data_IF_078373412293
#
_entry.id   IF_078373412293
#
_cell.length_a   1.000
_cell.length_b   1.000
_cell.length_c   1.000
_cell.angle_alpha   90.00
_cell.angle_beta   90.00
_cell.angle_gamma   90.00
#
_symmetry.space_group_name_H-M   'P 1'
#
loop_
_entity.id
_entity.type
_entity.pdbx_description
1 polymer ?
#
# COMPACT_ATOMS: atom_id res chain seq x y z
N UNK A 1 35.81 15.07 -34.24
CA UNK A 1 36.02 14.71 -32.12
C UNK A 1 34.41 14.55 -31.39
N UNK A 2 32.86 14.16 -31.69
CA UNK A 2 31.87 14.46 -30.99
C UNK A 2 32.31 13.87 -29.32
N UNK A 3 31.85 15.12 -28.51
CA UNK A 3 31.87 14.61 -27.16
C UNK A 3 30.83 13.66 -26.65
N UNK A 4 31.34 12.75 -26.15
CA UNK A 4 30.20 11.63 -25.26
C UNK A 4 29.27 11.76 -25.02
N UNK A 5 28.13 11.42 -25.10
CA UNK A 5 26.91 11.64 -24.40
C UNK A 5 27.12 10.44 -22.79
N UNK A 6 26.81 11.99 -21.96
CA UNK A 6 27.01 11.34 -20.20
C UNK A 6 25.85 11.07 -20.26
N UNK A 7 25.15 10.11 -19.96
CA UNK A 7 24.25 9.00 -19.65
C UNK A 7 24.54 8.12 -19.28
N UNK A 8 24.48 7.72 -17.40
CA UNK A 8 24.42 6.41 -16.40
C UNK A 8 24.13 7.31 -15.07
N UNK A 9 22.77 8.09 -14.69
CA UNK A 9 22.17 8.06 -13.95
C UNK A 9 22.04 6.46 -13.47
N UNK A 10 22.41 5.60 -12.08
CA UNK A 10 22.44 4.28 -11.69
C UNK A 10 21.23 4.44 -11.61
N UNK A 11 20.59 3.03 -11.86
CA UNK A 11 19.18 2.75 -11.10
C UNK A 11 19.19 2.56 -10.05
N UNK A 12 17.85 3.23 -9.43
CA UNK A 12 17.60 3.58 -7.98
C UNK A 12 16.84 2.23 -7.37
N UNK A 13 17.39 1.60 -6.77
CA UNK A 13 16.85 0.55 -6.25
C UNK A 13 16.13 0.75 -4.44
N UNK A 14 15.00 0.30 -4.19
CA UNK A 14 14.13 -0.14 -3.19
C UNK A 14 14.87 -0.72 -2.27
N UNK A 15 14.83 -0.22 -1.33
CA UNK A 15 14.81 -1.53 0.31
C UNK A 15 13.52 -0.90 1.37
N UNK A 16 12.90 -1.71 1.77
CA UNK A 16 12.43 -1.46 3.40
C UNK A 16 12.91 -1.55 4.38
N UNK A 17 12.75 -0.60 5.05
CA UNK A 17 13.13 0.01 6.69
C UNK A 17 12.44 -0.70 7.45
N UNK A 18 11.32 -0.58 7.52
CA UNK A 18 10.12 -1.18 8.75
C UNK A 18 8.85 -1.52 7.74
N UNK A 19 8.07 -2.35 8.53
CA UNK A 19 6.84 -2.55 8.51
C UNK A 19 5.88 -2.86 9.54
N UNK A 20 4.92 -1.82 10.05
CA UNK A 20 4.69 -1.59 11.05
C UNK A 20 2.63 -2.59 10.43
N UNK A 21 2.51 -3.11 11.86
CA UNK A 21 0.51 -3.84 11.39
C UNK A 21 0.31 -3.21 13.36
N UNK A 22 -1.09 -1.96 12.58
CA UNK A 22 -1.89 -1.66 13.49
C UNK A 22 -3.62 -2.35 13.52
N UNK A 23 -3.82 -3.10 14.40
CA UNK A 23 -5.18 -3.77 14.04
C UNK A 23 -6.19 -2.03 14.73
N UNK A 24 -7.14 -1.95 13.73
CA UNK A 24 -8.07 -0.60 12.88
C UNK A 24 -9.33 -1.35 14.50
N UNK A 25 -9.64 -1.94 15.23
CA UNK A 25 -10.89 -2.36 15.87
C UNK A 25 -10.87 -1.66 17.11
N UNK A 26 -12.10 -1.17 17.22
CA UNK A 26 -12.72 -0.74 18.81
C UNK A 26 -12.49 -1.93 19.57
N UNK A 27 -12.19 -1.63 20.93
CA UNK A 27 -11.73 -1.80 21.93
C UNK A 27 -13.00 -2.98 22.41
N UNK A 28 -13.19 -4.14 22.12
CA UNK A 28 -14.12 -5.14 22.15
C UNK A 28 -14.51 -6.03 21.03
N UNK A 29 -13.89 -5.96 19.87
CA UNK A 29 -14.27 -6.53 19.12
C UNK A 29 -12.90 -7.57 18.95
N UNK A 30 -13.07 -8.88 19.22
CA UNK A 30 -11.79 -9.34 19.51
C UNK A 30 -11.77 -9.94 17.46
N UNK A 31 -10.51 -9.17 17.02
CA UNK A 31 -10.41 -8.20 15.60
C UNK A 31 -9.84 -10.57 15.20
N UNK A 32 -9.94 -11.80 15.78
CA UNK A 32 -10.18 -12.80 15.07
C UNK A 32 -11.03 -13.60 15.31
N UNK A 33 -11.76 -13.20 15.98
CA UNK A 33 -13.49 -14.15 15.98
C UNK A 33 -14.06 -14.55 15.00
N UNK A 34 -13.83 -15.37 14.38
CA UNK A 34 -14.95 -15.52 13.13
C UNK A 34 -14.30 -14.82 12.05
N UNK A 35 -13.31 -14.32 11.52
CA UNK A 35 -13.03 -14.14 10.36
C UNK A 35 -13.07 -13.19 10.01
N UNK A 36 -13.58 -11.76 11.19
CA UNK A 36 -13.95 -11.06 10.41
C UNK A 36 -12.81 -9.74 10.85
N UNK A 37 -12.36 -9.53 10.49
CA UNK A 37 -10.99 -8.46 10.59
C UNK A 37 -10.48 -7.45 9.41
N UNK A 38 -10.11 -5.96 10.14
CA UNK A 38 -9.27 -5.29 9.41
C UNK A 38 -7.82 -4.85 9.66
N UNK A 39 -7.05 -4.90 9.31
CA UNK A 39 -5.11 -4.61 9.86
C UNK A 39 -4.62 -3.23 8.64
N UNK A 40 -4.51 -2.24 8.96
CA UNK A 40 -3.42 -1.12 8.45
C UNK A 40 -2.01 -1.56 8.88
N UNK A 41 -1.78 -1.75 7.75
CA UNK A 41 -0.05 -1.98 7.26
C UNK A 41 0.66 -0.95 6.47
N UNK A 42 1.55 -0.46 7.49
CA UNK A 42 2.72 0.81 7.18
C UNK A 42 4.01 0.11 6.19
N UNK A 43 4.40 0.52 5.22
CA UNK A 43 5.64 -0.09 5.20
C UNK A 43 6.24 1.01 4.75
N UNK A 44 7.91 1.38 5.21
CA UNK A 44 9.01 2.33 5.26
C UNK A 44 9.51 1.82 4.50
N UNK A 45 9.53 2.56 3.13
CA UNK A 45 10.37 2.19 1.92
C UNK A 45 11.03 3.06 1.28
N UNK A 46 12.12 3.02 1.11
CA UNK A 46 13.65 4.18 0.90
C UNK A 46 14.09 3.63 -0.41
N UNK A 47 15.12 4.43 -0.44
CA UNK A 47 16.11 4.37 -2.20
C UNK A 47 17.37 3.39 -0.93
N UNK A 48 18.07 2.38 -1.29
CA UNK A 48 19.51 2.03 -1.63
C UNK A 48 20.10 3.20 -0.52
N UNK A 49 20.51 3.20 0.79
CA UNK A 49 21.53 4.27 1.21
C UNK A 49 20.83 5.43 1.67
N UNK A 50 19.30 5.13 1.67
CA UNK A 50 18.26 6.40 2.57
C UNK A 50 18.57 6.26 3.81
N UNK A 51 18.47 7.33 4.66
CA UNK A 51 18.17 7.00 5.99
C UNK A 51 17.05 6.73 6.47
N UNK A 52 15.91 6.82 5.66
CA UNK A 52 14.17 6.57 5.65
C UNK A 52 14.19 6.76 4.51
N UNK A 53 12.47 6.64 4.68
CA UNK A 53 11.65 6.68 3.24
C UNK A 53 10.30 6.69 3.34
N UNK A 54 9.58 6.82 2.42
CA UNK A 54 8.05 7.13 2.50
C UNK A 54 7.32 6.13 2.66
N UNK A 55 5.97 6.80 3.57
CA UNK A 55 4.95 5.32 3.96
C UNK A 55 4.15 5.08 2.54
N UNK A 56 3.88 3.81 2.24
CA UNK A 56 2.83 2.94 2.06
C UNK A 56 1.55 2.05 2.40
N UNK A 57 0.96 2.61 2.90
CA UNK A 57 -0.34 1.97 3.27
C UNK A 57 -1.14 0.92 2.65
N UNK A 58 -1.34 0.05 3.31
CA UNK A 58 -3.19 -0.68 3.03
C UNK A 58 -3.54 -1.23 4.02
N UNK A 59 -4.40 -1.28 3.84
CA UNK A 59 -5.94 -2.23 4.72
C UNK A 59 -5.78 -3.80 4.12
N UNK A 60 -5.74 -4.46 5.08
CA UNK A 60 -5.82 -5.94 4.72
C UNK A 60 -7.02 -6.07 5.70
N UNK A 61 -8.02 -6.29 4.78
CA UNK A 61 -9.07 -7.07 5.31
C UNK A 61 -10.06 -8.04 5.00
N UNK A 62 -10.73 -8.92 6.10
CA UNK A 62 -11.16 -9.99 5.38
C UNK A 62 -12.47 -9.64 4.83
N UNK A 63 -13.02 -10.68 3.58
CA UNK A 63 -14.30 -10.26 3.08
C UNK A 63 -15.29 -9.85 3.88
N UNK A 64 -15.46 -10.56 4.58
CA UNK A 64 -16.77 -10.59 5.67
C UNK A 64 -16.47 -9.15 6.33
N UNK A 65 -15.37 -8.69 6.92
CA UNK A 65 -15.21 -7.53 7.06
C UNK A 65 -15.73 -6.43 6.41
N UNK A 66 -15.40 -5.95 5.12
CA UNK A 66 -15.69 -5.48 4.12
C UNK A 66 -17.25 -5.35 3.54
N UNK A 67 -18.02 -6.84 3.85
CA UNK A 67 -19.46 -6.62 3.98
C UNK A 67 -20.47 -6.09 5.01
N UNK A 68 -19.38 -6.43 6.01
CA UNK A 68 -20.37 -6.01 7.32
C UNK A 68 -19.72 -4.05 7.67
N UNK A 69 -18.70 -3.83 7.27
CA UNK A 69 -18.39 -2.59 7.43
C UNK A 69 -18.38 -1.40 6.15
N UNK A 70 -19.41 -2.29 5.20
CA UNK A 70 -19.32 -1.45 4.02
C UNK A 70 -19.39 0.45 3.71
N UNK A 71 -19.77 1.04 4.71
CA UNK A 71 -19.86 2.21 4.71
C UNK A 71 -19.12 3.10 5.47
N UNK A 72 -18.34 2.58 6.47
CA UNK A 72 -16.34 2.79 6.58
C UNK A 72 -15.61 2.33 5.16
N UNK A 73 -15.78 1.21 4.57
CA UNK A 73 -14.31 0.93 3.87
C UNK A 73 -14.43 1.76 2.31
N UNK A 74 -15.76 2.06 2.20
CA UNK A 74 -15.75 2.72 0.72
C UNK A 74 -15.56 4.61 1.09
N UNK A 75 -15.16 4.73 2.34
CA UNK A 75 -14.85 6.25 2.61
C UNK A 75 -13.25 6.18 3.07
N UNK A 76 -12.65 5.26 3.06
CA UNK A 76 -10.98 4.75 2.99
C UNK A 76 -10.24 5.65 2.74
N UNK A 77 -9.42 6.20 2.71
CA UNK A 77 -8.06 6.79 1.60
C UNK A 77 -7.70 5.67 0.58
N UNK A 78 -7.43 5.84 -0.44
CA UNK A 78 -7.07 5.37 -1.51
C UNK A 78 -8.73 4.59 -2.22
N UNK A 79 -9.90 5.02 -1.54
CA UNK A 79 -10.97 4.81 -2.84
C UNK A 79 -11.71 5.46 -2.90
N UNK A 80 -12.23 5.32 -4.09
CA UNK A 80 -13.11 6.39 -4.94
C UNK A 80 -14.31 5.88 -5.30
N UNK A 81 -15.55 6.25 -4.81
CA UNK A 81 -17.16 6.35 -5.02
C UNK A 81 -16.83 6.64 -6.89
N UNK A 82 -17.36 5.33 -7.87
CA UNK A 82 -17.58 5.84 -9.02
C UNK A 82 -18.94 5.69 -9.84
N UNK A 83 -19.78 5.30 -8.96
CA UNK A 83 -21.28 5.38 -9.17
C UNK A 83 -22.29 5.62 -7.87
N UNK A 84 -23.19 6.32 -7.62
CA UNK A 84 -23.72 6.59 -6.40
C UNK A 84 -25.49 6.52 -7.04
N UNK A 85 -26.10 5.49 -5.94
CA UNK A 85 -27.56 5.00 -6.48
C UNK A 85 -27.71 3.58 -5.84
N UNK A 86 -28.69 2.91 -6.14
CA UNK A 86 -29.04 1.62 -6.11
C UNK A 86 -27.79 0.56 -6.54
N UNK A 87 -26.78 1.09 -7.12
CA UNK A 87 -25.64 0.18 -7.11
C UNK A 87 -24.48 1.40 -6.73
N UNK A 88 -24.06 0.95 -5.90
CA UNK A 88 -22.58 1.90 -5.66
C UNK A 88 -21.52 0.96 -6.04
N UNK A 89 -20.60 1.61 -6.68
CA UNK A 89 -19.46 1.39 -6.84
C UNK A 89 -17.98 1.91 -6.77
N UNK A 90 -17.21 1.18 -5.91
CA UNK A 90 -15.89 1.87 -5.70
C UNK A 90 -14.98 1.32 -6.73
N UNK A 91 -13.70 2.03 -6.53
CA UNK A 91 -12.71 2.06 -7.49
C UNK A 91 -11.58 2.28 -6.45
N UNK A 92 -10.44 1.72 -6.71
CA UNK A 92 -9.14 2.34 -6.12
C UNK A 92 -7.80 1.69 -5.63
N UNK A 93 -7.03 2.02 -4.84
CA UNK A 93 -5.55 1.30 -3.88
C UNK A 93 -6.12 1.07 -2.65
N UNK A 94 -4.74 0.61 -1.76
CA UNK A 94 -5.12 0.48 -0.62
C UNK A 94 -5.82 -0.14 0.51
N UNK A 95 -6.61 -0.90 -0.23
CA UNK A 95 -7.41 -2.70 0.38
C UNK A 95 -6.77 -3.68 -0.75
N UNK A 96 -6.72 -4.63 0.43
CA UNK A 96 -6.11 -6.13 0.43
C UNK A 96 -7.11 -7.32 0.81
N UNK A 97 -7.49 -7.94 0.40
CA UNK A 97 -8.17 -8.58 0.59
C UNK A 97 -7.60 -10.34 1.12
N UNK A 98 -7.81 -10.89 2.62
CA UNK A 98 -7.55 -12.13 2.68
C UNK A 98 -8.70 -12.89 3.65
N UNK A 99 -8.72 -14.19 3.36
CA UNK A 99 -9.29 -15.07 3.99
C UNK A 99 -9.28 -14.95 5.60
N UNK A 100 -8.11 -15.23 5.83
CA UNK A 100 -7.38 -15.30 7.17
C UNK A 100 -6.30 -14.07 7.60
N UNK A 101 -6.02 -13.49 8.45
CA UNK A 101 -5.10 -13.31 8.80
C UNK A 101 -3.68 -13.74 8.89
N UNK A 102 -2.72 -13.57 8.25
CA UNK A 102 -1.28 -14.21 8.30
C UNK A 102 -0.64 -12.90 7.98
N UNK A 103 0.58 -12.45 9.23
CA UNK A 103 1.37 -11.71 8.90
C UNK A 103 2.63 -11.62 7.90
N UNK A 104 2.62 -13.06 7.77
CA UNK A 104 4.18 -13.39 7.56
C UNK A 104 3.76 -12.95 6.28
N UNK A 105 2.41 -13.94 5.67
CA UNK A 105 2.23 -14.00 4.12
C UNK A 105 1.89 -12.59 3.59
N UNK A 106 1.28 -11.69 4.69
CA UNK A 106 1.09 -10.11 4.23
C UNK A 106 2.47 -9.59 4.11
N UNK A 107 3.32 -9.42 4.84
CA UNK A 107 4.89 -8.89 4.79
C UNK A 107 5.43 -9.36 3.76
N UNK A 108 5.27 -10.64 3.23
CA UNK A 108 5.75 -11.65 2.16
C UNK A 108 5.24 -10.70 0.49
N UNK A 109 3.93 -10.53 0.86
CA UNK A 109 3.41 -9.68 -0.35
C UNK A 109 3.74 -8.00 -0.38
N UNK A 110 3.94 -7.35 1.18
CA UNK A 110 4.58 -6.30 0.63
C UNK A 110 6.08 -6.42 0.00
N UNK A 111 6.62 -7.47 0.43
CA UNK A 111 8.18 -7.24 -0.49
C UNK A 111 8.60 -7.77 -1.69
N UNK A 112 7.58 -8.60 -2.02
CA UNK A 112 6.96 -8.78 -3.34
C UNK A 112 6.59 -7.96 -4.35
N UNK A 113 6.17 -6.66 -3.41
CA UNK A 113 5.43 -5.73 -3.98
C UNK A 113 6.25 -4.67 -4.12
N UNK A 114 7.36 -4.70 -3.16
CA UNK A 114 8.50 -3.70 -3.55
C UNK A 114 9.75 -3.93 -4.61
N UNK A 115 10.03 -5.10 -4.61
CA UNK A 115 10.66 -5.90 -5.04
C UNK A 115 10.31 -6.06 -6.73
N UNK A 116 9.20 -6.15 -7.19
CA UNK A 116 8.46 -6.36 -8.23
C UNK A 116 8.36 -4.50 -8.68
N UNK A 117 8.45 -3.46 -7.95
CA UNK A 117 8.36 -2.06 -8.21
C UNK A 117 10.05 -1.75 -8.65
N UNK A 118 10.85 -2.18 -7.85
CA UNK A 118 12.98 -1.74 -8.32
C UNK A 118 13.08 -2.72 -9.17
N UNK A 119 14.32 -2.20 -9.97
CA UNK A 119 14.72 -0.82 -9.77
C UNK A 119 14.02 0.04 -10.90
N UNK A 120 13.94 1.51 -10.72
CA UNK A 120 13.63 2.70 -11.57
C UNK A 120 14.49 3.76 -11.37
N UNK A 121 14.22 4.56 -12.45
CA UNK A 121 15.01 5.40 -13.07
C UNK A 121 15.13 6.94 -11.94
N UNK A 122 14.18 6.83 -11.29
CA UNK A 122 13.86 7.51 -9.90
C UNK A 122 13.30 7.18 -8.84
N UNK A 123 13.00 7.46 -7.75
CA UNK A 123 12.28 7.39 -6.20
C UNK A 123 10.87 7.44 -7.09
N UNK A 124 10.97 8.62 -7.59
CA UNK A 124 9.30 9.12 -7.79
C UNK A 124 8.51 7.87 -8.65
N UNK A 125 9.43 7.31 -9.70
CA UNK A 125 8.81 6.40 -10.58
C UNK A 125 8.59 4.94 -9.98
N UNK A 126 9.38 4.51 -8.87
CA UNK A 126 9.34 3.39 -8.04
C UNK A 126 8.64 3.62 -6.81
N UNK A 127 7.90 4.58 -6.31
CA UNK A 127 7.06 5.30 -5.54
C UNK A 127 5.49 5.13 -6.29
N UNK A 128 5.65 5.18 -7.30
CA UNK A 128 4.41 5.55 -8.06
C UNK A 128 3.92 3.99 -9.01
N UNK A 129 4.98 2.88 -8.44
CA UNK A 129 4.58 1.89 -9.27
C UNK A 129 4.36 1.21 -7.35
N UNK A 130 4.61 1.24 -6.64
CA UNK A 130 3.95 1.01 -4.99
C UNK A 130 3.03 1.10 -4.79
N UNK A 131 2.51 2.53 -4.96
CA UNK A 131 1.31 2.89 -4.87
C UNK A 131 0.46 2.83 -5.98
N UNK A 132 0.14 1.86 -6.90
CA UNK A 132 -0.96 1.36 -7.54
C UNK A 132 -1.53 0.40 -6.50
N UNK A 133 -0.90 0.17 -5.60
CA UNK A 133 -1.36 -1.36 -5.00
C UNK A 133 -1.65 -0.55 -3.33
N UNK A 134 -1.03 0.42 -3.21
CA UNK A 134 -1.51 1.05 -1.33
C UNK A 134 -1.94 2.45 -1.61
N UNK A 135 -1.82 3.37 -0.35
CA UNK A 135 -2.00 4.51 -0.61
C UNK A 135 -0.58 4.93 -0.07
N UNK A 136 0.01 6.28 -0.82
CA UNK A 136 1.45 6.47 -1.09
C UNK A 136 1.21 7.94 0.01
N UNK A 137 2.21 8.20 1.27
CA UNK A 137 1.84 9.38 1.80
C UNK A 137 1.91 10.96 1.15
N UNK A 138 3.24 10.89 -0.03
CA UNK A 138 2.93 11.66 -1.49
C UNK A 138 2.35 11.68 -3.00
N UNK A 139 1.39 11.05 -2.83
CA UNK A 139 0.75 10.56 -4.30
C UNK A 139 0.01 11.77 -4.68
N UNK A 140 -0.40 12.71 -3.71
CA UNK A 140 -1.06 14.07 -4.13
C UNK A 140 -0.05 15.45 -3.92
N UNK A 141 1.09 15.19 -3.69
CA UNK A 141 2.01 16.47 -3.94
C UNK A 141 2.64 16.79 -5.13
N UNK A 142 1.95 17.70 -5.38
CA UNK A 142 2.64 18.33 -6.67
C UNK A 142 3.50 19.69 -6.64
N UNK A 143 4.96 19.52 -7.41
CA UNK A 143 5.50 20.69 -7.71
C UNK A 143 4.90 21.92 -7.60
#
# INVERSE_FOLDING_TARGET
MSEGRSSRTGDVHAVIHDIEVFDIHEPGDSGTEGGCFCYEVTATVGHVGSRGGDHFIVRVCSPKYVANHWQEVKGMWGLVPMVKGDGEVVSGTGLWLTEQWDEDAVTEAIRALVARSSPGSTWAEIGARIGRSTTWEFEYYRD
#
